data_IF_029039266976
#
_entry.id   IF_029039266976
#
_cell.length_a   1.000
_cell.length_b   1.000
_cell.length_c   1.000
_cell.angle_alpha   90.00
_cell.angle_beta   90.00
_cell.angle_gamma   90.00
#
_symmetry.space_group_name_H-M   'P 1'
#
loop_
_entity.id
_entity.type
_entity.pdbx_description
1 polymer ?
#
# COMPACT_ATOMS: atom_id res chain seq x y z
N UNK A 1 -11.82 12.41 -14.41
CA UNK A 1 -12.47 10.90 -15.16
C UNK A 1 -13.42 10.28 -14.97
N UNK A 2 -14.04 9.43 -16.23
CA UNK A 2 -15.67 9.37 -15.63
C UNK A 2 -14.98 7.99 -14.80
N UNK A 3 -14.00 7.34 -15.03
CA UNK A 3 -14.33 5.86 -14.22
C UNK A 3 -12.53 5.63 -14.64
N UNK A 4 -12.24 4.98 -13.70
CA UNK A 4 -10.94 3.91 -13.79
C UNK A 4 -10.78 3.09 -12.69
N UNK A 5 -9.79 2.11 -13.09
CA UNK A 5 -10.10 1.02 -11.89
C UNK A 5 -8.46 0.09 -12.32
N UNK A 6 -8.06 -0.91 -11.60
CA UNK A 6 -6.94 -1.75 -11.94
C UNK A 6 -7.40 -2.86 -11.13
N UNK A 7 -6.84 -4.36 -11.88
CA UNK A 7 -7.25 -5.29 -11.53
C UNK A 7 -6.44 -6.09 -10.18
N UNK A 8 -7.38 -6.88 -9.24
CA UNK A 8 -6.72 -7.44 -7.95
C UNK A 8 -7.57 -8.24 -7.90
N UNK A 9 -6.65 -9.75 -7.03
CA UNK A 9 -7.56 -10.49 -6.62
C UNK A 9 -8.49 -10.25 -4.89
N UNK A 10 -9.74 -10.89 -5.24
CA UNK A 10 -10.16 -10.22 -4.16
C UNK A 10 -9.71 -11.15 -2.74
N UNK A 11 -10.21 -11.35 -1.70
CA UNK A 11 -9.45 -11.81 -0.38
C UNK A 11 -8.85 -13.28 -0.50
N UNK A 12 -7.59 -13.64 -0.13
CA UNK A 12 -7.46 -15.26 -0.11
C UNK A 12 -8.57 -15.74 0.28
N UNK A 13 -9.03 -15.79 1.32
CA UNK A 13 -10.07 -16.73 1.78
C UNK A 13 -11.34 -17.06 1.14
N UNK A 14 -11.52 -15.30 0.66
CA UNK A 14 -12.69 -16.02 -0.51
C UNK A 14 -12.89 -16.46 -1.57
N UNK A 15 -11.67 -16.30 -2.11
CA UNK A 15 -10.91 -17.13 -3.74
C UNK A 15 -11.40 -18.66 -3.29
N UNK A 16 -10.11 -18.66 -2.35
CA UNK A 16 -9.84 -20.54 -2.11
C UNK A 16 -11.13 -20.87 -1.29
N UNK A 17 -11.95 -20.38 -0.83
CA UNK A 17 -12.91 -21.21 -0.15
C UNK A 17 -14.33 -21.48 -1.28
N UNK A 18 -14.16 -20.70 -2.66
CA UNK A 18 -14.92 -20.23 -3.75
C UNK A 18 -14.73 -21.68 -4.66
N UNK A 19 -13.09 -21.74 -5.11
CA UNK A 19 -12.56 -22.07 -5.60
C UNK A 19 -12.57 -23.67 -5.44
N UNK A 20 -12.25 -24.24 -3.91
CA UNK A 20 -11.68 -25.10 -3.02
C UNK A 20 -10.50 -25.47 -2.92
N UNK A 21 -9.92 -24.73 -3.17
CA UNK A 21 -8.55 -24.97 -3.24
C UNK A 21 -7.42 -24.65 -1.98
N UNK A 22 -6.16 -24.83 -1.61
CA UNK A 22 -5.82 -23.93 -0.12
C UNK A 22 -4.84 -23.07 -0.65
N UNK A 23 -4.23 -23.18 -2.04
CA UNK A 23 -3.22 -22.31 -2.63
C UNK A 23 -4.21 -21.45 -4.11
N UNK A 24 -3.02 -20.12 -3.70
CA UNK A 24 -3.42 -19.97 -5.46
C UNK A 24 -2.45 -19.95 -6.35
N UNK A 25 -2.69 -20.23 -7.32
CA UNK A 25 -1.53 -20.42 -8.67
C UNK A 25 -2.47 -19.58 -9.85
N UNK A 26 -2.11 -18.50 -9.94
CA UNK A 26 -2.43 -17.84 -11.61
C UNK A 26 -2.30 -18.22 -12.79
N UNK A 27 -1.97 -19.23 -12.99
CA UNK A 27 -1.85 -20.02 -14.61
C UNK A 27 -2.88 -21.20 -14.26
N UNK A 28 -3.63 -21.30 -13.01
CA UNK A 28 -4.77 -22.17 -12.77
C UNK A 28 -5.71 -21.98 -13.61
N UNK A 29 -6.50 -22.60 -14.20
CA UNK A 29 -7.97 -22.63 -15.24
C UNK A 29 -8.84 -22.14 -14.06
N UNK A 30 -9.13 -22.53 -12.95
CA UNK A 30 -9.91 -22.38 -11.95
C UNK A 30 -9.75 -20.97 -11.83
N UNK A 31 -9.01 -20.50 -10.84
CA UNK A 31 -8.50 -18.99 -10.67
C UNK A 31 -8.92 -18.04 -12.04
N UNK A 32 -8.15 -18.53 -13.20
CA UNK A 32 -8.67 -17.81 -14.07
C UNK A 32 -10.44 -17.42 -14.34
N UNK A 33 -11.11 -18.62 -14.24
CA UNK A 33 -12.68 -18.10 -14.35
C UNK A 33 -13.17 -17.37 -13.31
N UNK A 34 -12.25 -16.62 -12.24
CA UNK A 34 -12.71 -15.77 -11.19
C UNK A 34 -12.29 -14.42 -11.83
N UNK A 35 -12.07 -14.25 -12.91
CA UNK A 35 -11.18 -13.50 -13.44
C UNK A 35 -12.33 -12.29 -14.28
N UNK A 36 -12.49 -11.38 -13.75
CA UNK A 36 -13.70 -10.56 -14.63
C UNK A 36 -13.62 -9.27 -15.77
N UNK A 37 -12.02 -9.38 -16.05
CA UNK A 37 -11.74 -8.04 -16.49
C UNK A 37 -11.46 -9.37 -18.37
N UNK A 38 -11.29 -8.24 -19.01
CA UNK A 38 -11.04 -9.20 -20.41
C UNK A 38 -9.70 -8.90 -20.62
N UNK A 39 -8.79 -10.19 -20.87
CA UNK A 39 -7.01 -10.19 -20.59
C UNK A 39 -6.70 -9.97 -19.33
N UNK A 40 -8.05 -10.03 -18.65
CA UNK A 40 -7.42 -9.17 -16.70
C UNK A 40 -6.03 -10.27 -16.41
N UNK A 41 -5.65 -11.49 -16.36
CA UNK A 41 -4.27 -12.37 -15.71
C UNK A 41 -3.45 -12.00 -16.30
N UNK A 42 -3.41 -11.69 -17.74
CA UNK A 42 -2.34 -10.99 -18.40
C UNK A 42 -1.81 -9.73 -18.11
N UNK A 43 -3.33 -8.74 -17.47
CA UNK A 43 -3.21 -7.64 -16.83
C UNK A 43 -2.31 -7.72 -15.37
N UNK A 44 -2.77 -8.73 -14.63
CA UNK A 44 -2.02 -8.76 -13.06
C UNK A 44 -0.25 -9.37 -13.25
N UNK A 45 0.00 -9.72 -14.55
CA UNK A 45 1.07 -11.15 -14.65
C UNK A 45 1.78 -9.41 -15.47
N UNK A 46 1.62 -8.93 -16.45
CA UNK A 46 2.47 -7.65 -16.49
C UNK A 46 2.44 -6.36 -15.73
N UNK A 47 2.11 -6.11 -14.66
CA UNK A 47 2.22 -5.39 -13.38
C UNK A 47 2.78 -6.01 -12.86
N UNK A 48 2.98 -7.20 -12.07
CA UNK A 48 4.02 -7.72 -11.54
C UNK A 48 4.98 -7.80 -12.00
N UNK A 49 5.34 -8.12 -13.39
CA UNK A 49 6.90 -8.28 -14.08
C UNK A 49 7.24 -6.63 -14.04
N UNK A 50 6.34 -5.94 -14.42
CA UNK A 50 6.71 -4.25 -14.34
C UNK A 50 7.16 -3.74 -13.19
N UNK A 51 6.36 -3.95 -12.40
CA UNK A 51 6.64 -3.57 -10.86
C UNK A 51 7.68 -4.30 -9.93
N UNK A 52 8.32 -5.58 -10.19
CA UNK A 52 8.98 -6.28 -8.83
C UNK A 52 10.00 -6.97 -9.93
N UNK A 53 9.93 -7.09 -11.27
CA UNK A 53 11.14 -7.74 -12.21
C UNK A 53 11.24 -9.17 -11.60
N UNK A 54 10.35 -9.83 -11.04
CA UNK A 54 10.30 -11.33 -10.55
C UNK A 54 9.05 -11.77 -10.96
N UNK A 55 9.25 -13.27 -11.51
CA UNK A 55 7.96 -13.90 -11.66
C UNK A 55 7.30 -14.50 -10.61
N UNK A 56 6.41 -13.76 -10.21
CA UNK A 56 5.26 -14.65 -9.08
C UNK A 56 3.97 -14.72 -9.97
N UNK A 57 3.84 -15.74 -9.70
CA UNK A 57 2.90 -17.21 -10.26
C UNK A 57 1.69 -17.91 -9.12
N UNK A 58 2.45 -17.61 -7.79
CA UNK A 58 1.28 -18.61 -6.85
C UNK A 58 1.58 -18.34 -5.28
N UNK A 59 1.15 -19.24 -4.66
CA UNK A 59 0.53 -18.15 -2.82
C UNK A 59 0.57 -17.10 -2.39
N UNK A 60 1.12 -17.36 -1.14
CA UNK A 60 0.83 -15.53 -0.60
C UNK A 60 1.55 -14.80 -0.98
N UNK A 61 2.78 -14.88 -1.69
CA UNK A 61 3.75 -13.97 -2.50
C UNK A 61 2.87 -13.42 -3.51
N UNK A 62 2.54 -14.12 -4.64
CA UNK A 62 1.68 -14.07 -5.70
C UNK A 62 0.24 -12.71 -5.20
N UNK A 63 -0.19 -13.12 -3.97
CA UNK A 63 -1.41 -12.64 -3.52
C UNK A 63 -1.29 -11.22 -3.32
N UNK A 64 0.09 -11.39 -2.29
CA UNK A 64 0.69 -9.63 -1.55
C UNK A 64 0.87 -8.66 -2.69
N UNK A 65 1.88 -9.67 -4.13
CA UNK A 65 2.25 -8.76 -4.87
C UNK A 65 0.69 -7.98 -6.24
N UNK A 66 -0.26 -9.05 -6.10
CA UNK A 66 -1.18 -8.15 -7.19
C UNK A 66 -1.83 -7.48 -6.65
N UNK A 67 -2.16 -7.65 -4.99
CA UNK A 67 -3.26 -6.70 -4.02
C UNK A 67 -1.87 -5.27 -4.20
N UNK A 68 -1.05 -4.97 -4.29
CA UNK A 68 -0.04 -4.16 -3.91
C UNK A 68 0.21 -3.37 -5.35
N UNK A 69 -0.15 -4.10 -6.31
CA UNK A 69 -0.24 -3.57 -7.73
C UNK A 69 -1.36 -3.10 -8.29
N UNK A 70 -2.43 -3.39 -7.66
CA UNK A 70 -3.91 -2.89 -7.31
C UNK A 70 -4.13 -1.19 -6.63
N UNK A 71 -3.34 -1.77 -5.49
CA UNK A 71 -3.49 -0.65 -4.23
C UNK A 71 -2.52 0.75 -4.78
N UNK A 72 -1.34 0.39 -5.28
CA UNK A 72 -0.89 1.65 -6.25
C UNK A 72 -1.40 2.36 -7.37
N UNK A 73 -1.99 1.27 -8.24
CA UNK A 73 -2.44 2.25 -9.36
C UNK A 73 -3.81 2.96 -8.68
N UNK A 74 -4.49 2.07 -7.77
CA UNK A 74 -5.58 3.11 -7.03
C UNK A 74 -5.07 4.43 -6.73
N UNK A 75 -3.91 4.63 -5.92
CA UNK A 75 -3.52 5.68 -4.96
C UNK A 75 -2.72 6.38 -6.43
N UNK A 76 -2.15 6.17 -7.10
CA UNK A 76 -1.40 6.82 -8.04
C UNK A 76 -3.05 7.89 -8.58
N UNK A 77 -3.58 6.99 -9.09
CA UNK A 77 -4.99 7.38 -10.06
C UNK A 77 -5.36 8.91 -9.39
N UNK A 78 -6.22 8.16 -8.39
CA UNK A 78 -6.68 9.13 -7.19
C UNK A 78 -6.24 10.52 -6.75
N UNK A 79 -4.62 9.92 -6.70
CA UNK A 79 -3.79 11.30 -6.32
C UNK A 79 -3.32 12.08 -7.37
N UNK A 80 -3.27 11.48 -8.53
CA UNK A 80 -3.28 12.44 -9.47
C UNK A 80 -4.41 13.42 -10.13
N UNK A 81 -5.77 12.59 -9.72
CA UNK A 81 -6.48 13.46 -10.08
C UNK A 81 -6.73 14.74 -9.50
N UNK A 82 -6.55 14.61 -8.40
CA UNK A 82 -6.72 15.21 -6.64
C UNK A 82 -5.85 16.64 -7.36
N UNK A 83 -4.58 16.18 -7.45
CA UNK A 83 -3.41 16.95 -7.93
C UNK A 83 -3.71 18.27 -8.77
N UNK A 84 -4.55 17.40 -9.89
CA UNK A 84 -5.13 18.50 -11.11
C UNK A 84 -6.44 19.00 -10.74
N UNK A 85 -6.68 19.48 -9.42
CA UNK A 85 -8.46 20.14 -9.21
C UNK A 85 -8.75 21.88 -10.24
N UNK A 86 -7.47 22.48 -10.88
CA UNK A 86 -7.96 23.33 -11.94
C UNK A 86 -8.67 22.96 -12.84
N UNK A 87 -8.17 21.77 -13.54
CA UNK A 87 -9.12 21.06 -14.55
C UNK A 87 -9.86 19.44 -14.24
N UNK A 88 -9.23 19.00 -13.12
CA UNK A 88 -10.09 17.95 -12.82
C UNK A 88 -10.87 18.06 -11.19
N UNK A 89 -12.40 18.27 -11.76
CA UNK A 89 -13.11 18.19 -11.28
C UNK A 89 -13.51 17.27 -9.70
N UNK A 90 -12.93 15.74 -9.76
CA UNK A 90 -13.33 14.75 -9.66
C UNK A 90 -13.11 13.49 -10.31
N UNK A 91 -12.77 12.21 -9.91
CA UNK A 91 -12.68 10.91 -10.38
C UNK A 91 -13.92 9.68 -9.82
N UNK A 92 -14.29 8.77 -10.48
CA UNK A 92 -14.61 7.57 -10.62
C UNK A 92 -14.16 6.42 -10.19
N UNK A 93 -14.01 5.70 -9.08
CA UNK A 93 -12.89 4.81 -8.80
C UNK A 93 -14.25 3.12 -9.25
N UNK A 94 -13.58 2.82 -10.31
CA UNK A 94 -14.28 1.81 -10.95
C UNK A 94 -13.67 0.54 -10.34
N UNK A 95 -14.20 -0.38 -8.96
CA UNK A 95 -15.39 -0.50 -8.60
C UNK A 95 -14.87 -0.35 -7.06
N UNK A 96 -16.25 -0.32 -6.25
CA UNK A 96 -16.54 -0.15 -4.86
C UNK A 96 -16.54 -1.61 -4.68
N UNK A 97 -17.42 -2.47 -4.66
CA UNK A 97 -17.28 -3.81 -4.45
C UNK A 97 -17.79 -4.66 -5.62
N UNK A 98 -17.28 -6.02 -5.10
CA UNK A 98 -17.81 -7.39 -5.79
C UNK A 98 -19.19 -8.24 -5.39
N UNK A 99 -19.91 -8.75 -6.37
CA UNK A 99 -21.12 -9.52 -5.64
C UNK A 99 -20.74 -10.99 -6.57
N UNK A 100 -19.47 -11.12 -6.49
CA UNK A 100 -19.10 -12.94 -6.43
C UNK A 100 -17.69 -12.85 -6.40
N UNK A 101 -17.05 -13.86 -5.77
CA UNK A 101 -15.60 -14.13 -5.66
C UNK A 101 -14.61 -14.05 -6.93
N UNK A 102 -14.26 -12.86 -6.71
CA UNK A 102 -13.91 -12.38 -8.34
C UNK A 102 -12.21 -11.78 -8.49
N UNK A 103 -11.61 -11.89 -9.13
CA UNK A 103 -10.26 -10.80 -9.34
C UNK A 103 -11.05 -9.97 -10.30
N UNK A 104 -10.92 -8.39 -10.01
CA UNK A 104 -11.46 -7.54 -10.40
C UNK A 104 -11.14 -6.24 -10.03
N UNK A 105 -11.62 -5.59 -10.57
CA UNK A 105 -11.24 -3.82 -10.20
C UNK A 105 -11.75 -3.23 -8.72
N UNK A 106 -12.52 -4.13 -7.81
CA UNK A 106 -13.22 -3.61 -6.88
C UNK A 106 -12.13 -3.43 -5.73
N UNK A 107 -12.31 -2.74 -4.69
CA UNK A 107 -11.36 -2.02 -3.41
C UNK A 107 -12.31 -3.27 -2.70
N UNK A 108 -13.60 -3.46 -2.41
CA UNK A 108 -13.51 -4.65 -1.19
C UNK A 108 -14.27 -6.21 -2.25
N UNK A 109 -14.11 -7.01 -1.81
CA UNK A 109 -14.62 -8.37 -2.09
C UNK A 109 -16.05 -8.99 -1.54
N UNK A 110 -16.60 -9.67 -2.81
CA UNK A 110 -17.66 -10.28 -2.63
C UNK A 110 -18.30 -10.52 -1.18
N UNK A 111 -17.42 -10.71 -0.11
CA UNK A 111 -17.32 -10.99 1.02
C UNK A 111 -17.42 -9.69 2.20
N UNK A 112 -17.50 -8.26 1.59
CA UNK A 112 -16.90 -7.39 2.23
C UNK A 112 -15.75 -7.12 2.59
N UNK A 113 -14.33 -7.98 2.29
CA UNK A 113 -13.40 -8.52 2.75
C UNK A 113 -12.79 -7.17 2.29
N UNK A 114 -12.17 -6.16 3.44
CA UNK A 114 -10.89 -5.22 2.79
C UNK A 114 -9.67 -5.67 1.99
N UNK A 115 -9.50 -5.23 0.52
CA UNK A 115 -8.63 -5.44 -0.24
C UNK A 115 -7.34 -4.45 0.05
N UNK A 116 -6.05 -4.55 -0.41
CA UNK A 116 -5.15 -3.23 0.21
C UNK A 116 -5.43 -2.45 -1.06
N UNK A 117 -5.94 -2.01 -1.74
CA UNK A 117 -6.78 -1.24 -2.51
C UNK A 117 -7.49 -0.47 -2.14
N UNK A 118 -8.82 -0.97 -1.32
CA UNK A 118 -9.15 -0.27 -0.32
C UNK A 118 -8.56 0.87 0.63
N UNK A 119 -7.28 0.71 1.48
CA UNK A 119 -6.58 1.20 2.32
C UNK A 119 -5.78 2.33 1.45
N UNK A 120 -5.53 1.92 0.30
CA UNK A 120 -5.28 3.37 -0.50
C UNK A 120 -6.03 4.24 -1.05
N UNK A 121 -7.23 3.80 -1.16
CA UNK A 121 -8.82 4.90 -1.37
C UNK A 121 -8.69 5.61 -0.27
N UNK A 122 -9.25 5.01 1.46
CA UNK A 122 -8.88 5.80 2.36
C UNK A 122 -8.11 6.97 2.45
N UNK A 123 -6.72 6.61 2.32
CA UNK A 123 -5.52 7.30 2.45
C UNK A 123 -5.41 8.25 1.36
N UNK A 124 -5.88 8.22 0.22
CA UNK A 124 -6.03 9.10 -1.12
C UNK A 124 -7.07 9.96 -0.99
N UNK A 125 -8.26 9.44 -0.06
CA UNK A 125 -8.99 10.76 -0.28
C UNK A 125 -9.11 10.58 1.24
N UNK A 126 -7.86 11.10 2.11
CA UNK A 126 -8.38 12.13 3.37
C UNK A 126 -7.99 13.18 2.99
N UNK A 127 -8.41 14.55 3.76
CA UNK A 127 -8.29 15.91 3.23
C UNK A 127 -7.54 16.14 3.28
N UNK A 128 -6.51 15.64 3.74
CA UNK A 128 -5.13 16.23 3.74
C UNK A 128 -4.52 15.17 2.70
N UNK A 129 -3.47 15.38 1.99
CA UNK A 129 -2.79 14.87 1.33
C UNK A 129 -1.03 15.17 1.25
N UNK A 130 0.07 14.47 1.14
CA UNK A 130 1.25 14.26 0.72
C UNK A 130 1.13 13.40 -0.53
N UNK A 131 1.96 13.61 -1.56
CA UNK A 131 1.69 12.77 -2.93
C UNK A 131 3.15 13.23 -4.03
N UNK A 132 4.02 12.21 -3.45
CA UNK A 132 5.01 12.10 -4.85
C UNK A 132 4.29 12.11 -6.58
N UNK A 133 4.36 13.05 -6.84
CA UNK A 133 4.01 13.10 -8.58
C UNK A 133 5.11 12.46 -9.51
N UNK A 134 4.97 10.96 -10.06
CA UNK A 134 5.49 10.29 -11.01
C UNK A 134 6.23 10.80 -11.89
N UNK A 135 5.20 11.60 -12.78
CA UNK A 135 5.25 12.35 -13.86
C UNK A 135 5.79 13.68 -13.53
N UNK A 136 6.00 14.47 -12.92
CA UNK A 136 6.38 15.60 -12.67
C UNK A 136 7.36 15.67 -11.76
N UNK A 137 7.99 14.68 -11.27
CA UNK A 137 9.33 14.56 -10.31
C UNK A 137 8.52 15.69 -9.01
N UNK A 138 7.72 16.01 -8.51
CA UNK A 138 7.06 16.70 -7.31
C UNK A 138 6.61 16.32 -5.78
N UNK A 139 7.04 16.59 -5.34
CA UNK A 139 6.16 16.63 -3.84
C UNK A 139 4.89 17.71 -3.99
N UNK A 140 3.53 17.01 -3.73
CA UNK A 140 2.45 17.74 -3.73
C UNK A 140 1.75 17.38 -2.42
N UNK A 141 1.73 18.34 -2.05
CA UNK A 141 0.66 18.95 -0.76
C UNK A 141 -0.90 19.52 -1.13
N UNK A 142 -1.59 18.70 -0.53
CA UNK A 142 -3.47 18.38 -0.74
C UNK A 142 -3.92 19.07 0.22
N UNK A 143 -4.43 20.41 0.76
CA UNK A 143 -5.48 20.84 1.58
C UNK A 143 -7.15 21.10 1.15
N UNK A 144 -7.78 19.83 1.39
CA UNK A 144 -9.29 20.15 1.12
C UNK A 144 -10.23 20.35 2.45
N UNK A 145 -9.41 20.69 3.72
CA UNK A 145 -10.03 21.07 4.54
C UNK A 145 -10.65 22.92 4.73
N UNK A 146 -11.21 23.89 5.49
CA UNK A 146 -11.66 24.86 5.88
C UNK A 146 -10.49 25.43 6.35
N UNK A 147 -9.57 24.97 7.04
CA UNK A 147 -8.56 25.20 7.93
C UNK A 147 -7.34 24.98 7.30
N UNK A 148 -6.37 25.83 8.11
CA UNK A 148 -5.34 26.00 7.12
C UNK A 148 -3.87 25.02 7.78
N UNK A 149 -3.09 24.13 6.73
CA UNK A 149 -2.14 23.29 7.64
C UNK A 149 -0.70 23.47 7.42
N UNK A 150 -1.02 23.92 8.98
CA UNK A 150 0.49 24.47 9.18
C UNK A 150 1.50 23.42 10.17
N UNK A 151 2.27 22.66 9.86
CA UNK A 151 3.13 21.84 9.99
C UNK A 151 4.76 21.51 10.03
N UNK A 152 5.10 20.56 10.33
CA UNK A 152 6.80 20.55 9.98
C UNK A 152 6.86 19.29 8.85
N UNK A 153 7.35 19.66 7.33
CA UNK A 153 7.66 18.97 6.64
C UNK A 153 8.94 18.65 6.82
N UNK A 154 8.91 16.96 7.18
CA UNK A 154 10.18 16.30 7.12
C UNK A 154 10.71 15.48 6.02
N UNK A 155 11.84 15.14 5.46
CA UNK A 155 11.92 14.66 3.96
C UNK A 155 13.27 13.71 4.41
N UNK A 156 13.12 13.11 3.74
CA UNK A 156 14.32 11.27 4.21
C UNK A 156 14.58 11.30 2.58
N UNK A 157 16.43 10.81 2.53
CA UNK A 157 16.58 10.29 1.02
C UNK A 157 16.64 8.89 1.90
N UNK A 158 16.44 7.92 1.39
CA UNK A 158 16.71 6.37 2.11
C UNK A 158 17.66 5.29 1.34
N UNK A 159 18.43 5.01 1.29
CA UNK A 159 19.55 4.28 0.42
C UNK A 159 18.63 2.64 0.11
N UNK A 160 19.15 1.71 -0.86
CA UNK A 160 18.56 0.43 -0.84
C UNK A 160 18.69 -0.44 -0.10
N UNK A 161 19.70 0.04 1.16
CA UNK A 161 19.86 -1.03 2.13
C UNK A 161 19.61 -0.44 3.26
N UNK A 162 18.45 0.59 3.11
CA UNK A 162 17.37 1.22 4.60
C UNK A 162 18.32 1.99 4.86
N UNK A 163 19.96 2.92 5.17
CA UNK A 163 19.99 3.82 5.45
C UNK A 163 19.36 4.93 5.35
N UNK A 164 19.43 5.93 5.95
CA UNK A 164 19.17 7.37 5.95
C UNK A 164 20.07 8.13 5.23
N UNK A 165 20.01 8.28 3.78
CA UNK A 165 21.19 9.09 3.24
C UNK A 165 21.34 10.59 3.73
N UNK A 166 20.36 11.23 3.87
CA UNK A 166 20.00 12.86 3.79
C UNK A 166 18.73 12.70 4.31
N UNK A 167 18.51 13.74 5.68
CA UNK A 167 16.99 14.71 6.17
C UNK A 167 17.41 15.96 6.37
N UNK A 168 16.05 16.34 5.85
CA UNK A 168 15.86 17.75 6.05
C UNK A 168 14.41 18.29 6.55
N UNK A 169 14.40 19.20 7.53
CA UNK A 169 12.92 19.79 7.97
C UNK A 169 12.91 21.19 7.28
N UNK A 170 11.74 21.43 7.48
CA UNK A 170 10.94 22.75 6.86
C UNK A 170 9.77 22.81 7.43
N UNK A 171 9.18 24.17 7.65
CA UNK A 171 8.25 24.81 7.98
C UNK A 171 7.35 24.89 7.18
N UNK A 172 6.06 24.51 6.86
CA UNK A 172 5.37 24.76 5.78
C UNK A 172 3.68 24.88 6.10
N UNK A 173 3.26 26.68 5.33
CA UNK A 173 1.89 26.76 5.52
C UNK A 173 1.06 26.43 4.54
N UNK A 174 0.15 25.75 4.39
CA UNK A 174 -1.19 25.71 3.02
C UNK A 174 -2.05 25.86 3.90
N UNK A 175 -2.86 26.65 2.40
CA UNK A 175 -3.96 28.08 3.40
C UNK A 175 -4.93 26.73 3.06
N UNK A 176 -6.38 27.09 3.22
CA UNK A 176 -8.06 26.42 3.05
C UNK A 176 -7.80 26.50 1.49
N UNK A 177 -8.32 24.97 1.52
CA UNK A 177 -8.84 24.61 0.20
C UNK A 177 -7.77 25.12 -1.16
N UNK A 178 -6.51 24.38 -0.81
CA UNK A 178 -5.09 24.71 -1.73
C UNK A 178 -4.44 23.85 -1.90
N UNK A 179 -3.57 23.86 -2.92
CA UNK A 179 -2.37 22.77 -2.80
C UNK A 179 -0.93 23.51 -3.16
N UNK A 180 0.42 23.03 -2.88
CA UNK A 180 1.41 23.47 -2.95
C UNK A 180 2.19 22.62 -3.64
N UNK A 181 3.31 22.65 -4.48
CA UNK A 181 4.24 21.37 -5.17
C UNK A 181 5.42 22.08 -5.28
N UNK A 182 6.40 21.36 -4.81
CA UNK A 182 7.70 21.75 -4.75
C UNK A 182 8.88 20.21 -5.85
N UNK A 183 9.76 21.11 -6.31
CA UNK A 183 10.50 20.06 -7.36
C UNK A 183 11.07 19.52 -6.14
N UNK A 184 11.04 18.11 -6.52
CA UNK A 184 12.90 17.23 -5.65
C UNK A 184 13.67 17.83 -5.53
N UNK A 185 14.30 18.34 -6.43
CA UNK A 185 15.64 18.90 -6.36
C UNK A 185 15.74 19.65 -5.77
N UNK A 186 14.89 21.17 -5.46
CA UNK A 186 14.56 21.99 -4.40
C UNK A 186 13.69 21.53 -3.10
N UNK A 187 13.66 20.40 -2.79
CA UNK A 187 13.35 19.34 -1.33
C UNK A 187 14.69 18.72 -0.88
N UNK A 188 15.08 17.52 -1.90
CA UNK A 188 17.08 16.95 -1.78
C UNK A 188 17.88 17.78 -2.31
N UNK A 189 18.81 17.70 -1.50
CA UNK A 189 20.65 19.01 -1.93
C UNK A 189 21.23 17.41 -2.93
N UNK A 190 20.54 16.43 -3.07
CA UNK A 190 21.53 15.75 -3.59
C UNK A 190 21.30 16.01 -5.29
N UNK A 191 22.59 16.47 -5.67
CA UNK A 191 22.52 16.98 -6.90
C UNK A 191 21.92 15.84 -8.36
N UNK A 192 22.05 14.66 -7.74
CA UNK A 192 21.16 13.49 -8.83
C UNK A 192 20.35 12.48 -7.99
N UNK A 193 19.11 13.11 -7.33
CA UNK A 193 18.43 11.92 -6.84
C UNK A 193 17.97 10.90 -7.55
N UNK A 194 17.95 10.67 -8.99
CA UNK A 194 17.61 10.16 -10.17
C UNK A 194 19.16 8.86 -10.26
N UNK A 195 20.11 9.01 -9.49
CA UNK A 195 21.24 8.19 -9.83
C UNK A 195 21.02 7.39 -8.47
N UNK A 196 20.25 7.63 -7.39
CA UNK A 196 20.61 6.82 -6.18
C UNK A 196 19.18 6.06 -5.77
N UNK A 197 19.84 4.54 -6.07
CA UNK A 197 19.16 3.25 -5.77
C UNK A 197 18.41 3.58 -4.18
N UNK A 198 16.91 3.89 -4.46
CA UNK A 198 16.47 4.12 -2.54
C UNK A 198 15.12 4.56 -2.62
N UNK A 199 14.89 5.36 -1.40
CA UNK A 199 13.12 5.66 -1.73
C UNK A 199 13.28 7.25 -0.57
N UNK A 200 12.63 8.00 -1.33
CA UNK A 200 11.97 9.41 -1.02
C UNK A 200 10.80 9.18 -0.06
N UNK A 201 11.07 9.89 1.62
CA UNK A 201 9.94 9.77 2.08
C UNK A 201 9.59 11.33 2.79
N UNK A 202 8.46 11.68 2.83
CA UNK A 202 8.24 13.03 3.35
C UNK A 202 6.79 12.57 4.01
N UNK A 203 7.14 13.64 5.44
CA UNK A 203 5.95 13.50 6.28
C UNK A 203 5.67 15.05 6.62
N UNK A 204 4.65 14.95 6.79
CA UNK A 204 3.53 16.62 7.89
C UNK A 204 3.02 16.09 8.15
N UNK A 205 3.00 16.29 9.35
CA UNK A 205 2.02 15.96 10.77
C UNK A 205 2.02 14.17 10.59
N UNK A 206 0.82 13.86 11.31
CA UNK A 206 0.33 12.49 10.86
C UNK A 206 0.77 11.70 9.55
N UNK A 207 0.75 12.40 8.04
CA UNK A 207 0.69 12.35 7.39
C UNK A 207 2.13 11.87 6.45
N UNK A 208 2.49 10.36 6.15
CA UNK A 208 3.47 9.91 5.44
C UNK A 208 3.42 9.30 4.40
N UNK A 209 4.15 9.94 2.65
CA UNK A 209 4.28 9.19 1.94
C UNK A 209 5.63 8.70 1.80
N UNK A 210 6.25 7.79 0.99
CA UNK A 210 7.22 7.38 -0.15
C UNK A 210 7.05 6.81 -1.44
N UNK A 211 7.90 6.99 -1.71
CA UNK A 211 8.45 6.70 -3.10
C UNK A 211 9.61 6.08 -3.32
N UNK A 212 9.96 5.04 -3.94
CA UNK A 212 10.94 4.44 -4.87
C UNK A 212 11.24 5.51 -6.19
N UNK A 213 12.87 5.79 -6.15
CA UNK A 213 13.20 7.04 -6.72
C UNK A 213 13.61 6.86 -8.28
N UNK A 214 13.73 5.17 -8.81
CA UNK A 214 13.76 4.53 -10.02
C UNK A 214 13.40 3.70 -10.80
N UNK A 215 13.45 3.43 -12.01
CA UNK A 215 12.69 2.76 -12.96
C UNK A 215 13.50 0.97 -12.83
N UNK A 216 14.73 0.99 -12.44
CA UNK A 216 15.64 -0.57 -12.40
C UNK A 216 15.07 -1.39 -11.83
N UNK A 217 15.06 -2.59 -12.14
CA UNK A 217 14.79 -3.64 -11.16
C UNK A 217 15.32 -4.15 -9.66
N UNK A 218 14.01 -4.30 -9.05
CA UNK A 218 14.76 -3.76 -7.36
C UNK A 218 15.65 -5.10 -7.17
N UNK A 219 16.56 -4.64 -6.96
CA UNK A 219 17.52 -5.93 -6.58
C UNK A 219 18.04 -4.97 -5.00
N UNK A 220 18.07 -5.95 -4.00
CA UNK A 220 18.29 -5.79 -2.52
C UNK A 220 17.70 -4.96 -1.66
N UNK A 221 16.48 -4.56 -1.36
CA UNK A 221 15.98 -4.14 -0.17
C UNK A 221 16.65 -5.01 0.72
N UNK A 222 16.98 -3.74 2.21
CA UNK A 222 17.18 -4.66 3.60
C UNK A 222 16.33 -5.48 4.03
N UNK A 223 16.35 -6.50 3.86
CA UNK A 223 15.57 -7.67 4.78
C UNK A 223 14.16 -7.38 5.64
N UNK A 224 13.23 -8.23 5.96
CA UNK A 224 12.03 -7.75 6.53
C UNK A 224 12.38 -8.58 8.07
N UNK A 225 12.98 -7.32 8.78
CA UNK A 225 13.46 -7.08 9.88
C UNK A 225 12.59 -6.16 11.05
N UNK A 226 11.63 -6.64 11.70
CA UNK A 226 10.79 -6.24 12.29
C UNK A 226 10.59 -7.59 13.23
N UNK A 227 10.45 -6.81 14.67
CA UNK A 227 9.69 -7.06 15.59
C UNK A 227 8.16 -7.15 15.81
N UNK A 228 7.78 -8.31 16.27
CA UNK A 228 6.32 -8.14 16.33
C UNK A 228 6.04 -8.46 17.54
N UNK A 229 5.32 -7.88 18.60
CA UNK A 229 4.66 -8.15 19.92
C UNK A 229 3.41 -7.88 20.15
N UNK A 230 2.64 -8.75 20.10
CA UNK A 230 1.18 -9.37 19.94
C UNK A 230 0.51 -9.22 21.05
N UNK A 231 -0.69 -8.48 21.45
CA UNK A 231 -1.76 -8.84 22.90
C UNK A 231 -2.95 -9.34 22.21
N UNK A 232 -3.48 -10.22 22.47
CA UNK A 232 -4.73 -10.39 22.48
C UNK A 232 -5.76 -9.74 23.44
N UNK A 233 -6.81 -9.09 23.17
CA UNK A 233 -8.27 -8.94 23.76
C UNK A 233 -9.10 -9.05 23.37
N UNK A 234 -9.71 -10.03 23.95
CA UNK A 234 -11.21 -10.64 23.26
C UNK A 234 -11.39 -10.98 21.67
N UNK A 235 -11.53 -10.27 20.86
CA UNK A 235 -11.60 -10.26 19.33
C UNK A 235 -10.54 -9.14 18.16
N UNK A 236 -10.12 -8.50 19.78
CA UNK A 236 -8.70 -7.63 19.15
C UNK A 236 -7.69 -8.15 19.13
N UNK A 237 -6.77 -8.19 18.28
CA UNK A 237 -5.15 -8.06 18.28
C UNK A 237 -4.40 -7.19 18.16
N UNK A 238 -4.27 -6.82 19.31
CA UNK A 238 -2.81 -5.57 19.00
C UNK A 238 -1.33 -6.01 18.86
N UNK A 239 -0.44 -4.96 17.72
CA UNK A 239 0.28 -5.57 17.18
C UNK A 239 1.07 -4.43 17.47
N UNK A 240 2.33 -4.69 18.30
CA UNK A 240 3.37 -3.29 18.10
C UNK A 240 4.62 -3.76 17.20
N UNK A 241 4.70 -3.10 16.40
CA UNK A 241 5.62 -3.65 15.31
C UNK A 241 6.66 -2.77 15.22
N UNK A 242 8.11 -3.45 15.22
CA UNK A 242 9.12 -2.49 15.49
C UNK A 242 10.01 -2.57 14.42
N UNK A 243 10.61 -1.32 13.91
CA UNK A 243 11.60 -1.66 12.33
C UNK A 243 12.80 -1.25 12.81
N UNK A 244 13.97 -2.56 12.63
CA UNK A 244 15.09 -2.49 12.60
C UNK A 244 15.87 -2.14 11.51
N UNK A 245 15.39 -1.85 10.25
CA UNK A 245 15.69 -1.16 9.60
C UNK A 245 14.31 -0.22 8.40
N UNK A 246 14.71 -0.11 7.32
CA UNK A 246 13.50 0.54 6.43
C UNK A 246 12.54 -0.72 6.06
N UNK A 247 11.44 -0.30 6.76
CA UNK A 247 10.10 -1.37 6.13
C UNK A 247 9.48 -0.38 5.21
N UNK A 248 9.20 -1.22 3.49
CA UNK A 248 8.32 -0.47 2.90
C UNK A 248 7.23 -1.58 2.39
N UNK A 249 5.66 -1.09 2.31
CA UNK A 249 4.67 -1.25 2.36
C UNK A 249 4.07 -2.51 3.12
N UNK A 250 4.51 -2.42 4.47
CA UNK A 250 4.45 -3.16 5.53
C UNK A 250 2.98 -3.57 5.62
N UNK A 251 2.26 -5.02 5.64
CA UNK A 251 0.62 -5.10 5.71
C UNK A 251 0.84 -6.28 6.21
N UNK A 252 -0.32 -6.62 6.83
CA UNK A 252 -0.86 -7.63 7.84
C UNK A 252 -2.04 -8.07 7.59
N UNK A 253 -1.61 -9.29 6.48
CA UNK A 253 -2.62 -10.20 5.76
C UNK A 253 -3.40 -11.76 6.82
N UNK A 254 -4.52 -10.79 7.56
CA UNK A 254 -5.20 -11.57 8.36
C UNK A 254 -5.92 -12.90 7.70
N UNK A 255 -6.22 -12.75 6.17
CA UNK A 255 -7.36 -13.67 5.87
C UNK A 255 -6.97 -14.75 4.92
N UNK A 256 -4.95 -15.08 5.07
CA UNK A 256 -4.11 -15.70 4.86
C UNK A 256 -4.60 -17.04 6.02
N UNK A 257 -4.70 -16.55 7.41
CA UNK A 257 -5.08 -17.65 8.62
C UNK A 257 -6.83 -17.71 9.13
N UNK A 258 -7.32 -16.47 8.95
CA UNK A 258 -8.27 -16.13 9.61
C UNK A 258 -9.73 -16.39 8.83
N UNK A 259 -10.69 -16.17 9.79
CA UNK A 259 -12.04 -16.46 9.11
C UNK A 259 -12.23 -14.84 8.26
N UNK A 260 -13.87 -15.31 8.00
CA UNK A 260 -14.20 -13.90 7.35
C UNK A 260 -14.35 -12.77 8.34
N UNK A 261 -14.47 -11.43 7.61
CA UNK A 261 -14.55 -10.01 7.95
C UNK A 261 -13.45 -10.04 9.09
N UNK A 262 -12.27 -9.95 8.79
CA UNK A 262 -11.18 -9.58 10.14
C UNK A 262 -10.66 -8.36 9.08
N UNK A 263 -10.39 -7.35 9.94
CA UNK A 263 -9.98 -5.83 9.65
C UNK A 263 -8.99 -4.99 10.35
N UNK A 264 -8.15 -4.75 9.49
CA UNK A 264 -6.60 -4.01 10.24
C UNK A 264 -6.55 -2.27 10.24
N UNK A 265 -6.30 -1.63 11.49
CA UNK A 265 -6.50 -0.06 11.39
C UNK A 265 -5.82 0.45 10.07
N UNK A 266 -4.75 0.02 9.85
CA UNK A 266 -3.54 0.26 8.79
C UNK A 266 -2.85 -0.39 8.03
N UNK A 267 -2.45 -0.16 6.66
CA UNK A 267 -2.18 -1.23 5.85
C UNK A 267 -1.07 -0.89 4.97
N UNK A 268 -0.15 -0.92 4.32
CA UNK A 268 0.81 -0.15 3.19
C UNK A 268 1.82 0.44 4.28
N UNK A 269 2.07 0.16 5.48
CA UNK A 269 2.98 1.15 6.27
C UNK A 269 4.52 1.20 5.97
N UNK A 270 5.18 2.70 5.64
CA UNK A 270 6.05 2.48 5.73
C UNK A 270 6.99 3.31 6.59
N UNK A 271 8.40 2.24 7.65
CA UNK A 271 8.48 2.81 8.47
C UNK A 271 10.44 3.06 8.35
N UNK A 272 10.60 4.28 8.92
CA UNK A 272 11.78 4.09 9.07
C UNK A 272 12.65 3.00 10.07
N UNK A 273 13.97 3.30 10.10
CA UNK A 273 14.73 2.32 11.13
C UNK A 273 14.90 3.06 12.47
N UNK A 274 14.60 1.93 13.45
CA UNK A 274 13.87 2.30 14.70
C UNK A 274 12.64 2.89 14.96
N UNK A 275 11.86 3.24 14.15
CA UNK A 275 10.36 3.47 14.45
C UNK A 275 9.68 2.21 14.32
N UNK A 276 8.49 2.62 14.94
CA UNK A 276 7.52 1.69 15.79
C UNK A 276 6.06 2.12 15.41
N UNK A 277 4.90 0.91 15.48
CA UNK A 277 3.78 1.24 14.49
C UNK A 277 2.92 0.19 15.81
N UNK A 278 1.84 1.01 15.90
CA UNK A 278 0.53 -0.32 17.07
C UNK A 278 -0.68 -0.48 15.83
N UNK A 279 -0.74 -1.34 15.16
CA UNK A 279 -1.64 -1.94 14.64
C UNK A 279 -3.01 -2.58 15.68
N UNK A 280 -4.44 -2.30 14.95
CA UNK A 280 -5.44 -3.12 15.78
C UNK A 280 -5.82 -3.95 14.31
N UNK A 281 -6.28 -5.22 15.22
CA UNK A 281 -6.74 -6.18 14.23
C UNK A 281 -8.23 -5.97 14.83
N UNK A 282 -9.22 -6.38 13.91
CA UNK A 282 -10.43 -6.58 14.55
C UNK A 282 -11.30 -7.99 14.05
N UNK A 283 -11.32 -8.97 14.97
CA UNK A 283 -11.34 -10.48 14.49
C UNK A 283 -13.26 -10.42 14.66
N UNK A 284 -13.55 -11.31 13.89
CA UNK A 284 -15.07 -11.59 14.27
C UNK A 284 -15.43 -12.72 15.57
N UNK A 285 -14.33 -13.54 15.97
CA UNK A 285 -14.91 -13.97 17.06
C UNK A 285 -13.09 -14.02 17.80
N UNK A 286 -13.52 -14.57 18.66
CA UNK A 286 -11.59 -14.96 19.83
C UNK A 286 -10.85 -15.59 19.25
N UNK A 287 -11.59 -17.19 18.92
CA UNK A 287 -10.95 -18.44 18.10
C UNK A 287 -9.78 -17.90 17.12
N UNK A 288 -10.41 -16.57 15.82
CA UNK A 288 -9.68 -15.98 14.64
C UNK A 288 -8.79 -15.02 15.22
N UNK A 289 -8.99 -14.31 16.30
CA UNK A 289 -8.28 -13.76 17.25
C UNK A 289 -6.78 -13.99 17.86
N UNK A 290 -6.97 -15.52 18.45
CA UNK A 290 -5.83 -16.28 18.85
C UNK A 290 -5.64 -16.62 17.62
N UNK A 291 -5.59 -17.26 16.29
CA UNK A 291 -5.11 -18.12 15.42
C UNK A 291 -4.08 -16.96 14.72
N UNK A 292 -4.68 -15.88 14.66
CA UNK A 292 -4.31 -14.35 14.08
C UNK A 292 -3.21 -14.09 14.84
N UNK A 293 -2.65 -14.13 16.10
CA UNK A 293 -2.08 -13.96 17.17
C UNK A 293 -1.22 -14.87 16.67
N UNK A 294 -1.28 -16.30 16.52
CA UNK A 294 -0.48 -17.30 16.89
C UNK A 294 0.59 -17.36 15.60
N UNK A 295 0.02 -16.79 14.73
CA UNK A 295 0.53 -16.75 12.93
C UNK A 295 0.83 -15.24 12.88
N UNK A 296 0.85 -14.55 13.59
CA UNK A 296 1.40 -12.94 12.82
C UNK A 296 2.44 -12.55 12.51
N UNK A 297 3.22 -13.49 12.21
CA UNK A 297 4.70 -13.65 11.49
C UNK A 297 4.45 -14.00 9.90
N UNK A 298 3.88 -15.32 10.22
CA UNK A 298 3.31 -15.61 8.85
C UNK A 298 2.40 -14.75 7.66
N UNK A 299 1.52 -14.27 8.46
CA UNK A 299 0.48 -13.04 8.23
C UNK A 299 1.25 -11.84 7.46
N UNK A 300 2.94 -11.03 8.58
CA UNK A 300 3.03 -10.19 8.00
C UNK A 300 3.87 -9.89 6.59
N UNK A 301 3.39 -8.93 6.53
CA UNK A 301 4.30 -8.80 4.56
C UNK A 301 4.90 -7.59 4.27
N UNK A 302 5.73 -7.39 3.61
CA UNK A 302 6.24 -5.96 3.11
C UNK A 302 7.02 -6.25 1.76
N UNK A 303 7.09 -4.72 1.49
CA UNK A 303 7.81 -4.96 -0.15
C UNK A 303 9.33 -5.53 0.34
N UNK A 304 10.26 -5.06 1.48
CA UNK A 304 11.04 -6.16 1.87
C UNK A 304 11.17 -7.85 1.63
N UNK A 305 10.23 -8.21 2.29
CA UNK A 305 10.04 -9.66 2.50
C UNK A 305 9.95 -10.26 0.87
N UNK A 306 8.91 -9.80 0.26
CA UNK A 306 8.89 -10.20 -1.23
C UNK A 306 9.44 -10.06 -1.91
N UNK A 307 10.82 -9.07 -1.87
CA UNK A 307 11.66 -8.96 -2.47
C UNK A 307 12.91 -9.95 -2.26
N UNK A 308 13.41 -10.61 -1.57
CA UNK A 308 14.18 -11.43 -0.37
C UNK A 308 13.69 -12.94 -0.59
#
# INVERSE_FOLDING_TARGET
SAEFGYNGPGSWRTLTKAIGKTNLDSRDADVATHQKAFFGMDKVASGLVREFKKELIEGPAWYFAAQLVQARAVEVGLKHFRSQYETCSGSVLWQYNDMWPAISWAVLDSASSRKLSWYAMREAYRPRVLHFSGVERKLILINDTDAPWHDMLNLHLVGKNGEVLEQSSREVVLGPRSQASYELSDVFKAAEVSAIDGYLVAELGEIRTARRIWDSAVQEVCGHNVTLLERVDGKQVQVLVQAECFIHELSILPELVAADHVTVSAQRITLLPGESINLVIECSNTEDAARVARDIEKITWSLNRLMN
#
